data_IF_918893720930
#
_entry.id   IF_918893720930
#
_cell.length_a   1.000
_cell.length_b   1.000
_cell.length_c   1.000
_cell.angle_alpha   90.00
_cell.angle_beta   90.00
_cell.angle_gamma   90.00
#
_symmetry.space_group_name_H-M   'P 1'
#
loop_
_entity.id
_entity.type
_entity.pdbx_description
1 polymer ?
#
# COMPACT_ATOMS: atom_id res chain seq x y z
N UNK A 1 9.36 -6.45 34.75
CA UNK A 1 9.74 -4.89 34.20
C UNK A 1 10.31 -5.09 32.75
N UNK A 2 9.39 -5.42 31.71
CA UNK A 2 9.79 -5.03 30.17
C UNK A 2 8.77 -4.45 29.90
N UNK A 3 8.95 -3.34 29.87
CA UNK A 3 7.36 -1.80 28.97
C UNK A 3 7.45 -2.66 27.95
N UNK A 4 6.04 -2.92 27.36
CA UNK A 4 5.12 -2.51 26.02
C UNK A 4 6.01 -1.39 25.76
N UNK A 5 6.39 -2.32 24.38
CA UNK A 5 6.78 -0.78 22.98
C UNK A 5 5.30 -0.48 22.49
N UNK A 6 4.93 0.55 22.77
CA UNK A 6 3.69 1.31 22.81
C UNK A 6 3.58 1.26 21.04
N UNK A 7 2.98 0.62 19.95
CA UNK A 7 2.65 0.64 18.84
C UNK A 7 1.89 2.04 19.03
N UNK A 8 2.41 3.48 18.52
CA UNK A 8 1.27 4.47 18.57
C UNK A 8 0.42 4.37 17.22
N UNK A 9 -0.59 3.79 17.90
CA UNK A 9 -1.84 4.06 17.53
C UNK A 9 -2.56 5.24 16.29
N UNK A 10 -2.14 5.31 15.76
CA UNK A 10 -2.16 6.87 14.45
C UNK A 10 -4.12 6.10 14.88
N UNK A 11 -4.82 7.49 14.99
CA UNK A 11 -6.12 6.83 14.82
C UNK A 11 -6.78 6.83 13.69
N UNK A 12 -7.05 5.33 12.80
CA UNK A 12 -7.93 5.77 11.33
C UNK A 12 -9.06 5.41 11.84
N UNK A 13 -9.95 6.54 12.05
CA UNK A 13 -11.18 6.74 12.85
C UNK A 13 -11.94 7.16 10.78
N UNK A 14 -11.50 6.05 9.94
CA UNK A 14 -11.67 6.15 8.19
C UNK A 14 -11.99 5.07 8.03
N UNK A 15 -12.64 4.92 6.63
CA UNK A 15 -13.18 3.30 6.05
C UNK A 15 -11.66 3.11 5.96
N UNK A 16 -11.28 1.95 5.48
CA UNK A 16 -10.14 1.07 4.79
C UNK A 16 -9.80 1.64 3.38
N UNK A 17 -8.49 2.95 3.01
CA UNK A 17 -8.53 2.92 2.21
C UNK A 17 -7.98 1.67 0.95
N UNK A 18 -7.65 0.19 1.19
CA UNK A 18 -7.73 -0.74 0.11
C UNK A 18 -9.14 -1.51 0.21
N UNK A 19 -9.91 -1.63 1.52
CA UNK A 19 -11.26 -2.16 0.96
C UNK A 19 -12.03 -1.22 0.47
N UNK A 20 -12.05 -0.29 -0.06
CA UNK A 20 -13.10 0.97 -0.60
C UNK A 20 -12.03 0.92 -1.84
N UNK A 21 -10.97 0.65 -2.10
CA UNK A 21 -10.50 0.30 -3.50
C UNK A 21 -10.96 -0.90 -4.43
N UNK A 22 -11.14 -2.04 -3.30
CA UNK A 22 -11.14 -3.24 -3.38
C UNK A 22 -12.69 -3.17 -4.31
N UNK A 23 -13.32 -2.71 -3.36
CA UNK A 23 -15.04 -2.35 -3.46
C UNK A 23 -15.38 -1.29 -5.04
N UNK A 24 -14.29 -0.67 -5.41
CA UNK A 24 -14.63 0.17 -6.72
C UNK A 24 -14.36 -0.51 -8.10
N UNK A 25 -13.19 -1.68 -7.77
CA UNK A 25 -12.48 -2.72 -8.83
C UNK A 25 -13.62 -3.98 -8.89
N UNK A 26 -14.81 -4.41 -7.92
CA UNK A 26 -15.54 -5.25 -7.54
C UNK A 26 -16.70 -4.76 -8.57
N UNK A 27 -16.97 -3.74 -8.16
CA UNK A 27 -18.00 -2.84 -9.50
C UNK A 27 -17.79 -2.85 -10.68
N UNK A 28 -16.50 -2.27 -10.97
CA UNK A 28 -16.35 -2.51 -12.60
C UNK A 28 -15.88 -3.50 -13.02
N UNK A 29 -15.71 -4.42 -12.24
CA UNK A 29 -14.94 -6.11 -12.76
C UNK A 29 -16.83 -6.35 -13.24
N UNK A 30 -17.82 -6.59 -12.00
CA UNK A 30 -19.17 -6.87 -12.65
C UNK A 30 -19.92 -6.20 -13.85
N UNK A 31 -19.30 -4.69 -14.30
CA UNK A 31 -20.00 -4.49 -15.47
C UNK A 31 -18.81 -4.82 -16.84
N UNK A 32 -17.59 -5.26 -16.28
CA UNK A 32 -17.21 -6.02 -17.34
C UNK A 32 -17.34 -7.52 -17.63
N UNK A 33 -18.52 -8.06 -16.77
CA UNK A 33 -17.84 -9.83 -16.76
C UNK A 33 -16.74 -10.40 -16.88
N UNK A 34 -15.63 -9.95 -15.86
CA UNK A 34 -14.38 -10.30 -15.65
C UNK A 34 -14.47 -12.04 -15.33
N UNK A 35 -13.96 -12.66 -15.72
CA UNK A 35 -13.89 -14.13 -15.45
C UNK A 35 -13.29 -14.17 -14.16
N UNK A 36 -13.74 -14.91 -13.19
CA UNK A 36 -13.73 -14.61 -11.24
C UNK A 36 -12.41 -14.99 -11.04
N UNK A 37 -11.22 -15.93 -11.81
CA UNK A 37 -10.52 -15.95 -11.92
C UNK A 37 -9.31 -14.84 -11.81
N UNK A 38 -9.67 -14.25 -12.33
CA UNK A 38 -9.13 -13.04 -13.38
C UNK A 38 -9.63 -12.13 -11.58
N UNK A 39 -10.32 -12.06 -11.76
CA UNK A 39 -11.11 -10.95 -10.88
C UNK A 39 -10.42 -11.27 -9.08
N UNK A 40 -10.60 -12.32 -9.07
CA UNK A 40 -9.28 -12.95 -7.52
C UNK A 40 -7.94 -12.24 -7.65
N UNK A 41 -7.07 -12.37 -9.24
CA UNK A 41 -5.46 -12.41 -8.99
C UNK A 41 -5.48 -10.38 -8.89
N UNK A 42 -6.81 -9.56 -9.47
CA UNK A 42 -6.13 -8.27 -9.76
C UNK A 42 -7.05 -7.63 -8.34
N UNK A 43 -7.71 -8.66 -7.38
CA UNK A 43 -8.64 -8.13 -6.39
C UNK A 43 -7.18 -7.40 -5.34
N UNK A 44 -6.18 -8.41 -5.14
CA UNK A 44 -4.77 -8.05 -4.19
C UNK A 44 -3.72 -7.38 -4.73
N UNK A 45 -2.59 -7.22 -4.41
CA UNK A 45 -1.47 -6.24 -4.55
C UNK A 45 -0.43 -7.74 -4.83
N UNK A 46 0.14 -7.78 -5.93
CA UNK A 46 1.33 -8.91 -6.41
C UNK A 46 1.96 -9.17 -5.50
N UNK A 47 3.02 -7.79 -4.52
CA UNK A 47 4.09 -7.66 -3.93
C UNK A 47 4.10 -6.49 -3.05
N UNK A 48 4.62 -6.62 -1.97
CA UNK A 48 4.61 -5.83 -0.95
C UNK A 48 5.91 -5.85 -0.39
N UNK A 49 6.98 -4.73 -0.50
CA UNK A 49 8.51 -4.52 0.06
C UNK A 49 8.02 -4.05 1.33
N UNK A 50 8.57 -3.86 2.17
CA UNK A 50 8.26 -3.44 3.74
C UNK A 50 10.22 -3.35 3.89
N UNK A 51 10.56 -2.84 4.23
CA UNK A 51 12.05 -2.29 4.32
C UNK A 51 12.06 -0.95 5.47
N UNK A 52 13.14 -1.78 6.58
CA UNK A 52 13.87 -0.60 7.61
C UNK A 52 14.83 -0.64 6.99
N UNK A 53 15.41 0.78 7.37
CA UNK A 53 16.50 1.43 7.18
C UNK A 53 16.82 2.42 8.34
N UNK A 54 18.13 2.63 8.53
CA UNK A 54 18.52 3.68 9.55
C UNK A 54 19.12 4.59 8.67
N UNK A 55 18.87 5.82 9.03
CA UNK A 55 19.23 7.32 8.97
C UNK A 55 20.17 7.89 9.68
N UNK A 56 21.59 8.53 8.96
CA UNK A 56 22.14 9.11 10.58
C UNK A 56 21.44 10.57 9.52
N UNK A 57 21.12 11.14 11.00
CA UNK A 57 20.66 12.67 11.11
C UNK A 57 22.05 13.70 11.32
N UNK A 58 21.21 14.46 10.79
CA UNK A 58 22.43 15.67 11.11
C UNK A 58 22.91 16.39 12.59
N UNK A 59 22.03 15.59 13.33
CA UNK A 59 22.31 15.94 14.96
C UNK A 59 23.35 14.79 15.70
N UNK A 60 23.76 13.60 14.72
CA UNK A 60 24.78 12.62 15.17
C UNK A 60 23.78 11.19 15.32
N UNK A 61 22.87 11.52 15.97
CA UNK A 61 21.75 10.25 15.77
C UNK A 61 21.65 9.36 15.02
N UNK A 62 21.23 7.97 15.47
CA UNK A 62 20.91 7.44 14.04
C UNK A 62 18.94 6.70 14.62
N UNK A 63 18.52 7.42 13.58
CA UNK A 63 16.73 6.91 13.48
C UNK A 63 16.41 5.87 12.71
N UNK A 64 15.71 5.00 12.93
CA UNK A 64 15.22 3.98 12.17
C UNK A 64 13.75 4.40 11.26
N UNK A 65 14.09 4.29 10.12
CA UNK A 65 12.75 4.64 9.15
C UNK A 65 12.18 3.41 8.83
N UNK A 66 11.04 3.28 8.32
CA UNK A 66 10.45 2.53 7.88
C UNK A 66 9.60 2.94 6.62
N UNK A 67 9.98 2.13 5.70
CA UNK A 67 9.01 2.43 3.67
C UNK A 67 9.19 1.09 3.39
N UNK A 68 7.06 1.31 2.95
CA UNK A 68 6.65 0.66 2.05
C UNK A 68 6.69 0.75 0.52
N UNK A 69 7.12 -0.77 -0.43
CA UNK A 69 6.68 -0.13 -1.67
C UNK A 69 5.97 -1.44 -1.97
N UNK A 70 4.23 -0.93 -2.72
CA UNK A 70 4.01 -1.96 -3.16
C UNK A 70 3.52 -1.87 -4.81
N UNK A 71 3.49 -3.44 -5.32
CA UNK A 71 3.57 -3.72 -6.80
C UNK A 71 2.33 -3.60 -7.20
N UNK A 72 0.79 -3.56 -7.16
CA UNK A 72 -0.11 -4.03 -8.04
C UNK A 72 -0.16 -5.18 -8.81
N UNK A 73 0.58 -4.47 -9.59
CA UNK A 73 0.55 -5.92 -11.31
C UNK A 73 2.12 -5.32 -11.69
N UNK A 74 2.29 -6.18 -12.24
CA UNK A 74 3.46 -6.14 -13.10
C UNK A 74 3.22 -7.14 -14.59
N UNK A 75 2.15 -7.58 -15.14
CA UNK A 75 1.76 -8.02 -16.76
C UNK A 75 2.20 -7.06 -17.74
N UNK A 76 2.11 -5.53 -17.07
CA UNK A 76 1.89 -5.06 -18.44
C UNK A 76 3.29 -3.81 -18.53
N UNK A 77 3.92 -4.67 -17.58
CA UNK A 77 5.58 -4.40 -17.89
C UNK A 77 6.02 -3.24 -16.10
N UNK A 78 7.32 -2.28 -16.92
CA UNK A 78 7.45 -1.74 -14.84
C UNK A 78 5.98 -1.32 -14.36
N UNK A 79 6.60 -1.07 -12.70
CA UNK A 79 5.54 -1.06 -11.91
C UNK A 79 5.77 0.68 -12.23
N UNK A 80 4.97 1.41 -12.17
CA UNK A 80 4.55 2.94 -12.29
C UNK A 80 4.15 3.50 -10.94
N UNK A 81 4.50 4.52 -10.07
CA UNK A 81 4.20 4.47 -8.88
C UNK A 81 4.94 5.81 -8.23
N UNK A 82 4.54 7.13 -7.76
CA UNK A 82 5.35 8.23 -6.71
C UNK A 82 5.82 7.81 -5.09
N UNK A 83 6.50 8.42 -4.98
CA UNK A 83 7.20 7.99 -3.41
C UNK A 83 6.13 9.25 -2.36
N UNK A 84 5.43 8.82 -1.07
CA UNK A 84 4.81 9.53 0.04
C UNK A 84 5.74 9.94 0.85
N UNK A 85 6.24 10.69 1.49
CA UNK A 85 6.47 11.06 2.79
C UNK A 85 5.52 11.57 3.26
N UNK A 86 5.00 11.22 4.90
CA UNK A 86 4.63 11.23 5.24
C UNK A 86 4.21 10.97 6.95
N UNK A 87 4.50 11.13 8.19
CA UNK A 87 4.23 10.47 9.13
C UNK A 87 3.51 9.46 9.50
N UNK A 88 1.99 9.76 8.85
CA UNK A 88 0.88 8.53 8.89
C UNK A 88 0.39 7.79 7.59
N UNK A 89 2.06 7.26 6.66
CA UNK A 89 1.63 6.34 6.03
C UNK A 89 1.18 4.98 6.61
N UNK A 90 0.43 4.66 6.28
CA UNK A 90 -0.52 2.80 6.54
C UNK A 90 -0.14 2.14 5.04
N UNK A 91 0.29 0.68 5.34
CA UNK A 91 0.43 -0.08 3.95
C UNK A 91 -0.93 -0.28 4.07
N UNK A 92 -1.96 -0.19 4.26
CA UNK A 92 -3.16 -0.42 3.79
C UNK A 92 -3.49 0.86 2.75
N UNK A 93 -3.09 2.41 2.82
CA UNK A 93 -3.12 3.06 2.11
C UNK A 93 -2.02 3.04 1.30
N UNK A 94 -0.91 2.79 1.19
CA UNK A 94 0.09 2.63 0.00
C UNK A 94 -0.52 1.06 -1.04
N UNK A 95 -0.99 0.09 -0.61
CA UNK A 95 -1.63 -0.90 -1.11
C UNK A 95 -2.93 -0.04 -2.06
N UNK A 96 -3.74 0.94 -1.30
CA UNK A 96 -4.91 1.49 -2.33
C UNK A 96 -4.62 2.12 -3.31
N UNK A 97 -3.80 3.14 -3.05
CA UNK A 97 -2.72 3.91 -3.91
C UNK A 97 -1.60 2.98 -5.21
N UNK A 98 -1.42 2.02 -5.03
CA UNK A 98 -0.52 1.33 -6.25
C UNK A 98 -1.78 0.72 -7.02
N UNK A 99 -2.99 0.15 -6.21
CA UNK A 99 -4.13 -0.33 -7.23
C UNK A 99 -4.67 0.85 -7.92
N UNK A 100 -4.47 2.22 -7.78
CA UNK A 100 -5.56 3.11 -8.03
C UNK A 100 -4.33 3.29 -9.43
N UNK A 101 -3.28 3.24 -9.23
CA UNK A 101 -2.18 3.96 -10.44
C UNK A 101 -2.26 2.66 -11.14
N UNK A 102 -2.21 1.53 -10.85
CA UNK A 102 -2.06 0.46 -12.20
C UNK A 102 -3.90 0.74 -13.07
N UNK A 103 -5.09 0.98 -12.17
CA UNK A 103 -6.53 1.60 -13.40
C UNK A 103 -6.24 3.03 -13.65
N UNK A 104 -5.24 3.58 -13.20
CA UNK A 104 -5.22 5.29 -13.93
C UNK A 104 -4.10 5.10 -15.25
N UNK A 105 -3.91 4.00 -15.24
CA UNK A 105 -2.46 3.47 -16.33
C UNK A 105 -3.16 2.85 -17.35
N UNK A 106 -4.04 2.52 -17.18
CA UNK A 106 -5.00 1.22 -18.20
C UNK A 106 -4.89 1.67 -19.20
#
# INVERSE_FOLDING_TARGET
MVEATRVSKGAETGPDPFATAQLQFDKAAEYLNIDPSIRAILRDVQRVLTVNFPVHMDDGSIKLFTGYRVQHNLHRGPTKGGIRYHPAVTLTEVKALAMWMTWKCA
#
